data_IF_053493166143
#
_entry.id   IF_053493166143
#
_cell.length_a   1.000
_cell.length_b   1.000
_cell.length_c   1.000
_cell.angle_alpha   90.00
_cell.angle_beta   90.00
_cell.angle_gamma   90.00
#
_symmetry.space_group_name_H-M   'P 1'
#
loop_
_entity.id
_entity.type
_entity.pdbx_description
1 polymer ?
#
# COMPACT_ATOMS: atom_id res chain seq x y z
N UNK A 1 -34.74 -49.73 -6.17
CA UNK A 1 -34.09 -49.00 -7.41
C UNK A 1 -33.94 -47.66 -6.79
N UNK A 2 -32.25 -47.19 -5.94
CA UNK A 2 -31.65 -46.62 -5.84
C UNK A 2 -31.03 -45.64 -7.43
N UNK A 3 -31.01 -44.36 -7.49
CA UNK A 3 -30.96 -43.65 -8.74
C UNK A 3 -29.75 -42.00 -8.52
N UNK A 4 -29.10 -42.16 -9.56
CA UNK A 4 -28.00 -41.55 -10.26
C UNK A 4 -26.75 -41.20 -9.07
N UNK A 5 -25.60 -41.89 -9.66
CA UNK A 5 -24.46 -41.12 -10.18
C UNK A 5 -23.36 -40.37 -9.50
N UNK A 6 -22.72 -40.13 -8.69
CA UNK A 6 -21.31 -39.61 -8.55
C UNK A 6 -20.91 -38.56 -9.29
N UNK A 7 -20.97 -37.44 -8.86
CA UNK A 7 -20.61 -36.14 -9.94
C UNK A 7 -19.45 -35.53 -8.84
N UNK A 8 -18.54 -35.03 -9.59
CA UNK A 8 -16.99 -34.54 -8.87
C UNK A 8 -17.16 -33.19 -8.49
N UNK A 9 -16.09 -32.88 -7.44
CA UNK A 9 -15.06 -31.95 -7.12
C UNK A 9 -15.51 -30.26 -7.48
N UNK A 10 -15.67 -29.80 -6.63
CA UNK A 10 -15.52 -28.22 -6.24
C UNK A 10 -14.47 -27.98 -5.61
N UNK A 11 -13.32 -27.89 -5.75
CA UNK A 11 -11.91 -27.59 -5.37
C UNK A 11 -12.36 -26.28 -5.99
N UNK A 12 -12.66 -25.00 -4.84
CA UNK A 12 -12.69 -23.76 -5.07
C UNK A 12 -11.04 -23.18 -5.79
N UNK A 13 -10.46 -23.63 -6.45
CA UNK A 13 -9.32 -22.65 -6.80
C UNK A 13 -9.12 -21.51 -6.61
N UNK A 14 -8.99 -20.55 -5.65
CA UNK A 14 -8.69 -19.06 -5.61
C UNK A 14 -7.96 -18.61 -6.78
N UNK A 15 -8.34 -18.39 -7.71
CA UNK A 15 -7.60 -17.44 -8.97
C UNK A 15 -6.97 -16.23 -8.26
N UNK A 16 -5.56 -15.99 -8.42
CA UNK A 16 -4.92 -14.52 -7.88
C UNK A 16 -5.47 -13.75 -8.94
N UNK A 17 -6.61 -12.66 -8.37
CA UNK A 17 -6.90 -11.30 -9.68
C UNK A 17 -5.51 -10.51 -9.61
N UNK A 18 -4.88 -10.66 -10.92
CA UNK A 18 -3.45 -10.29 -11.58
C UNK A 18 -4.17 -8.39 -11.25
N UNK A 19 -3.63 -7.81 -10.69
CA UNK A 19 -4.19 -6.26 -10.62
C UNK A 19 -3.33 -5.59 -11.85
N UNK A 20 -4.09 -4.56 -12.74
CA UNK A 20 -3.72 -4.26 -13.79
C UNK A 20 -3.10 -2.47 -13.15
N UNK A 21 -1.50 -3.12 -13.74
CA UNK A 21 -0.85 -2.14 -13.34
C UNK A 21 -0.48 -1.20 -14.78
N UNK A 22 -1.33 0.55 -14.67
CA UNK A 22 -1.25 1.24 -15.71
C UNK A 22 -0.52 2.62 -14.94
N UNK A 23 1.06 1.86 -15.53
CA UNK A 23 2.03 3.13 -14.95
C UNK A 23 1.91 4.22 -15.98
N UNK A 24 1.37 5.29 -15.68
CA UNK A 24 1.79 6.51 -15.73
C UNK A 24 2.71 7.49 -15.15
N UNK A 25 3.85 7.51 -15.43
CA UNK A 25 4.73 8.20 -14.61
C UNK A 25 3.88 8.93 -13.61
N UNK A 26 3.63 8.14 -12.71
CA UNK A 26 2.67 9.33 -11.37
C UNK A 26 3.56 9.73 -10.18
N UNK A 27 3.14 10.93 -9.48
CA UNK A 27 2.94 10.98 -8.49
C UNK A 27 3.35 9.69 -7.47
N UNK A 28 3.81 9.69 -6.07
CA UNK A 28 3.91 9.03 -5.09
C UNK A 28 4.95 7.82 -5.37
N UNK A 29 4.86 6.59 -4.56
CA UNK A 29 5.49 5.20 -4.77
C UNK A 29 5.54 4.62 -5.39
N UNK A 30 6.89 4.00 -5.72
CA UNK A 30 7.26 3.13 -7.19
C UNK A 30 7.82 1.36 -6.39
N UNK A 31 6.93 0.68 -7.63
CA UNK A 31 7.55 -0.62 -7.79
C UNK A 31 7.13 -1.37 -6.35
N UNK A 32 5.84 -0.69 -6.09
CA UNK A 32 5.16 -1.57 -4.96
C UNK A 32 4.22 -2.86 -5.34
N UNK A 33 4.71 -3.93 -4.52
CA UNK A 33 4.32 -5.40 -4.35
C UNK A 33 3.39 -5.79 -2.95
N UNK A 34 2.44 -6.05 -3.30
CA UNK A 34 1.94 -6.69 -2.11
C UNK A 34 2.37 -8.34 -1.28
N UNK A 35 2.89 -8.10 -0.34
CA UNK A 35 3.36 -9.00 0.36
C UNK A 35 2.36 -9.97 1.11
N UNK A 36 1.69 -9.04 2.00
CA UNK A 36 0.61 -10.09 2.83
C UNK A 36 -0.74 -8.81 2.63
N UNK A 37 -2.02 -9.43 3.11
CA UNK A 37 -3.15 -8.92 2.97
C UNK A 37 -3.83 -8.74 1.59
N UNK A 38 -4.63 -7.11 1.62
CA UNK A 38 -4.91 -6.76 0.54
C UNK A 38 -4.57 -5.55 0.44
N UNK A 39 -4.46 -4.27 -1.39
CA UNK A 39 -4.15 -3.40 -1.20
C UNK A 39 -4.57 -2.72 -2.77
N UNK A 40 -4.91 -1.98 -2.94
CA UNK A 40 -5.42 -1.41 -4.77
C UNK A 40 -5.13 0.53 -4.52
N UNK A 41 -4.07 0.66 -5.59
CA UNK A 41 -3.60 1.40 -5.58
C UNK A 41 -4.50 2.76 -6.77
N UNK A 42 -4.93 3.86 -6.51
CA UNK A 42 -5.53 4.65 -7.54
C UNK A 42 -4.84 6.14 -7.26
N UNK A 43 -4.51 6.41 -8.60
CA UNK A 43 -3.62 7.37 -8.59
C UNK A 43 -4.35 8.46 -9.61
N UNK A 44 -5.21 10.01 -9.19
CA UNK A 44 -5.17 10.93 -9.42
C UNK A 44 -4.51 12.24 -9.40
N UNK A 45 -4.50 12.91 -10.50
CA UNK A 45 -3.28 14.35 -10.71
C UNK A 45 -2.24 13.53 -9.75
N UNK A 46 -2.12 14.29 -8.50
CA UNK A 46 -0.86 14.51 -7.46
C UNK A 46 -1.68 13.72 -6.02
N UNK A 47 -2.48 13.29 -6.46
CA UNK A 47 -2.93 12.04 -4.78
C UNK A 47 -2.88 10.71 -5.45
N UNK A 48 -2.28 9.60 -4.29
CA UNK A 48 -2.40 8.50 -4.45
C UNK A 48 -3.21 7.98 -3.59
N UNK A 49 -4.04 7.43 -3.69
CA UNK A 49 -5.29 6.73 -2.95
C UNK A 49 -4.37 4.81 -2.22
N UNK A 50 -4.35 4.33 -1.58
CA UNK A 50 -3.79 3.13 -1.46
C UNK A 50 -4.89 2.51 -0.36
N UNK A 51 -5.90 2.18 -0.71
CA UNK A 51 -7.08 1.65 -0.11
C UNK A 51 -6.56 -0.05 0.77
N UNK A 52 -6.85 -0.27 1.86
CA UNK A 52 -5.54 -1.60 2.00
C UNK A 52 -6.13 -2.42 3.36
N UNK A 53 -5.92 -3.95 3.67
CA UNK A 53 -6.68 -4.65 4.21
C UNK A 53 -5.94 -3.98 5.85
N UNK A 54 -6.39 -4.53 6.58
CA UNK A 54 -5.82 -4.51 7.76
C UNK A 54 -4.45 -5.11 7.67
N UNK A 55 -3.36 -4.82 8.61
CA UNK A 55 -1.92 -5.95 8.56
C UNK A 55 -1.60 -6.44 7.29
N UNK A 56 -1.92 -5.41 6.12
CA UNK A 56 -1.21 -5.43 4.94
C UNK A 56 -0.04 -5.10 4.40
N UNK A 57 0.93 -5.60 3.95
CA UNK A 57 2.09 -5.43 3.56
C UNK A 57 2.85 -5.29 2.33
N UNK A 58 3.05 -4.35 2.32
CA UNK A 58 3.67 -3.78 0.65
C UNK A 58 5.00 -3.47 0.95
N UNK A 59 5.83 -4.04 0.01
CA UNK A 59 6.75 -3.59 -0.65
C UNK A 59 7.12 -2.83 -1.71
N UNK A 60 8.45 -1.66 -1.68
CA UNK A 60 8.42 -0.91 -2.46
C UNK A 60 10.04 -0.27 -3.24
N UNK A 61 10.46 -0.46 -4.03
CA UNK A 61 11.72 0.15 -4.52
C UNK A 61 11.71 1.38 -3.67
N UNK A 62 11.30 2.24 -3.97
CA UNK A 62 10.94 3.69 -3.92
C UNK A 62 10.08 4.22 -3.13
N UNK A 63 10.12 4.70 -1.79
CA UNK A 63 8.82 5.49 -1.02
C UNK A 63 8.79 6.93 -1.12
N UNK A 64 8.79 7.71 -1.80
CA UNK A 64 8.49 9.35 -1.97
C UNK A 64 7.62 9.95 -2.23
N UNK A 65 7.19 11.31 -1.51
CA UNK A 65 5.88 12.01 -1.71
C UNK A 65 6.55 13.21 -1.86
N UNK A 66 7.00 13.84 -3.22
CA UNK A 66 7.48 15.05 -3.70
C UNK A 66 6.12 16.23 -3.37
N UNK A 67 6.79 17.24 -3.03
CA UNK A 67 6.28 18.61 -2.79
C UNK A 67 4.71 18.74 -3.75
N UNK A 68 3.92 19.06 -2.81
CA UNK A 68 2.35 19.21 -3.26
C UNK A 68 1.66 17.71 -3.93
N UNK A 69 2.57 16.50 -3.52
CA UNK A 69 1.98 15.14 -3.29
C UNK A 69 1.51 14.82 -2.24
N UNK A 70 0.09 13.82 -2.37
CA UNK A 70 -0.65 13.14 -1.32
C UNK A 70 -0.28 11.61 -1.48
N UNK A 71 -0.18 10.68 -0.73
CA UNK A 71 -0.36 9.78 -0.49
C UNK A 71 -1.50 9.13 0.78
N UNK A 72 -2.46 8.68 0.50
CA UNK A 72 -3.46 8.58 1.33
C UNK A 72 -3.77 7.06 1.59
N UNK A 73 -3.38 6.43 2.96
CA UNK A 73 -4.12 5.25 3.43
C UNK A 73 -5.57 4.97 3.43
N UNK A 74 -6.46 4.37 3.06
CA UNK A 74 -7.45 3.90 3.48
C UNK A 74 -7.38 2.80 3.65
N UNK A 75 -7.85 2.36 5.17
CA UNK A 75 -7.85 1.34 6.57
C UNK A 75 -9.30 1.07 6.74
N UNK A 76 -9.09 -0.16 7.00
CA UNK A 76 -10.73 -0.77 7.82
C UNK A 76 -11.33 0.25 8.78
N UNK A 77 -10.47 0.76 9.73
CA UNK A 77 -10.31 1.79 10.71
C UNK A 77 -9.52 2.30 11.22
N UNK A 78 -9.09 2.94 12.53
CA UNK A 78 -7.98 3.37 13.27
C UNK A 78 -7.54 2.77 13.57
N UNK A 79 -8.07 1.01 14.39
CA UNK A 79 -6.75 0.69 14.53
C UNK A 79 -5.81 -0.68 13.90
N UNK A 80 -6.76 -0.03 12.64
CA UNK A 80 -5.97 -1.07 11.58
C UNK A 80 -4.47 -0.30 11.19
N UNK A 81 -3.63 -1.63 10.54
CA UNK A 81 -2.23 -1.46 10.09
C UNK A 81 -2.02 -1.70 8.84
N UNK A 82 -0.89 -1.04 8.54
CA UNK A 82 -0.02 -0.76 7.24
C UNK A 82 1.38 -0.77 7.04
N UNK A 83 2.11 -2.13 6.73
CA UNK A 83 3.77 -1.93 6.88
C UNK A 83 4.03 -1.50 5.42
N UNK A 84 4.61 -0.74 5.10
CA UNK A 84 5.46 0.15 3.73
C UNK A 84 7.05 -0.45 4.46
N UNK A 85 7.42 -1.22 3.37
CA UNK A 85 9.08 -1.52 3.57
C UNK A 85 9.66 -1.07 2.01
N UNK A 86 10.18 -0.32 2.43
CA UNK A 86 11.01 0.02 1.49
C UNK A 86 12.88 -1.19 0.97
N UNK A 87 12.88 -1.30 0.06
CA UNK A 87 14.05 -2.33 -0.37
C UNK A 87 15.31 -1.91 -1.80
N UNK A 88 15.19 -0.31 -1.63
CA UNK A 88 15.57 0.42 -2.41
C UNK A 88 16.66 0.71 -1.73
N UNK A 89 18.28 1.92 -2.32
CA UNK A 89 18.95 1.85 -1.78
C UNK A 89 18.74 3.15 -1.22
N UNK A 90 18.38 4.24 -1.55
CA UNK A 90 17.59 5.41 -1.52
C UNK A 90 17.06 5.62 -0.44
N UNK A 91 17.21 6.91 0.78
CA UNK A 91 16.18 7.21 2.10
C UNK A 91 15.06 7.75 0.68
N UNK A 92 13.68 7.54 2.05
CA UNK A 92 12.00 7.89 1.65
C UNK A 92 12.30 9.41 2.22
N UNK A 93 12.19 10.27 0.78
CA UNK A 93 11.81 11.58 1.26
C UNK A 93 10.22 12.01 0.76
N UNK A 94 9.78 12.54 2.24
CA UNK A 94 8.36 13.00 2.30
C UNK A 94 8.71 14.26 2.36
N UNK A 95 8.23 14.78 1.32
CA UNK A 95 8.53 17.01 1.21
C UNK A 95 6.24 17.00 1.16
N UNK A 96 5.62 15.86 0.19
CA UNK A 96 4.12 16.26 0.80
C UNK A 96 3.71 15.81 1.54
N UNK A 97 2.03 15.01 1.21
CA UNK A 97 1.41 14.72 2.41
C UNK A 97 0.95 13.51 2.46
N UNK A 98 1.66 12.98 4.09
CA UNK A 98 1.54 11.69 4.12
C UNK A 98 -0.24 11.58 5.13
N UNK A 99 -0.97 10.83 4.65
CA UNK A 99 -2.37 11.00 5.02
C UNK A 99 -2.90 9.39 5.62
N UNK A 100 -3.59 9.01 6.41
CA UNK A 100 -4.16 7.86 6.67
C UNK A 100 -5.34 8.04 7.86
N UNK A 101 -6.42 6.92 8.17
CA UNK A 101 -7.11 6.79 9.72
C UNK A 101 -6.78 6.10 10.43
N UNK A 102 -5.84 4.96 10.16
CA UNK A 102 -5.35 3.97 10.67
C UNK A 102 -3.50 4.36 11.07
N UNK A 103 -3.06 3.40 11.23
CA UNK A 103 -1.50 3.23 11.84
C UNK A 103 -1.18 2.64 10.16
N UNK A 104 0.31 3.90 10.47
CA UNK A 104 1.38 3.23 8.82
C UNK A 104 2.87 3.46 9.32
N UNK A 105 2.97 2.52 9.03
CA UNK A 105 4.52 1.78 9.62
C UNK A 105 5.73 1.94 8.28
N UNK A 106 6.35 3.11 8.25
CA UNK A 106 7.63 3.24 7.31
C UNK A 106 8.80 2.86 7.29
N UNK A 107 8.99 1.55 6.62
CA UNK A 107 10.87 1.02 7.44
C UNK A 107 11.48 1.05 5.88
N UNK A 108 12.42 2.19 6.24
CA UNK A 108 13.59 2.25 5.31
C UNK A 108 14.93 2.03 5.77
N UNK A 109 15.69 0.84 5.73
CA UNK A 109 16.99 0.95 5.80
C UNK A 109 18.21 1.71 5.53
N UNK A 110 17.94 2.91 4.68
CA UNK A 110 18.22 4.02 4.43
C UNK A 110 17.60 5.24 5.12
N UNK A 111 17.05 5.29 6.14
CA UNK A 111 16.25 6.45 6.46
C UNK A 111 15.25 6.81 6.07
N UNK A 112 14.33 7.65 7.22
CA UNK A 112 13.33 8.31 6.41
C UNK A 112 13.44 9.76 6.40
N UNK A 113 12.72 10.79 5.41
CA UNK A 113 13.63 12.05 5.84
C UNK A 113 11.83 13.07 5.52
N UNK A 114 11.81 13.69 6.51
CA UNK A 114 10.27 14.18 6.39
C UNK A 114 11.33 15.98 6.15
N UNK A 115 10.56 16.26 4.65
CA UNK A 115 10.66 18.11 4.44
C UNK A 115 10.26 19.04 5.50
N UNK A 116 10.83 20.27 5.37
CA UNK A 116 9.91 21.63 6.03
C UNK A 116 8.63 21.46 5.91
N UNK A 117 8.21 21.60 5.25
CA UNK A 117 6.83 21.40 4.76
C UNK A 117 5.75 20.47 4.42
N UNK A 118 6.58 19.39 4.83
CA UNK A 118 6.00 17.68 4.96
C UNK A 118 4.61 17.83 5.88
N UNK A 119 3.53 17.28 6.00
CA UNK A 119 2.45 17.07 6.51
C UNK A 119 1.60 15.84 6.60
N UNK A 120 2.27 15.16 8.09
CA UNK A 120 1.83 14.13 8.25
C UNK A 120 0.71 13.60 9.05
N UNK A 121 -0.53 13.48 8.76
CA UNK A 121 -1.92 13.32 9.29
C UNK A 121 -2.37 11.63 9.49
N UNK A 122 -1.44 10.99 9.99
CA UNK A 122 -2.33 9.07 10.50
C UNK A 122 -2.78 9.17 12.08
N UNK A 123 -3.08 7.97 12.28
CA UNK A 123 -3.54 7.73 13.61
C UNK A 123 -2.24 7.12 14.09
N UNK A 124 -1.28 6.34 13.54
CA UNK A 124 0.21 6.46 14.53
C UNK A 124 1.21 6.39 13.33
N UNK A 125 2.11 6.81 13.40
CA UNK A 125 3.35 6.73 12.75
C UNK A 125 4.53 5.96 13.23
N UNK A 126 5.20 4.76 13.19
CA UNK A 126 6.19 4.22 13.01
C UNK A 126 7.42 4.73 11.78
N UNK A 127 8.55 4.91 12.38
CA UNK A 127 9.49 5.56 10.83
C UNK A 127 11.07 5.24 10.94
N UNK A 128 11.74 4.22 10.22
CA UNK A 128 12.64 3.91 10.85
C UNK A 128 13.41 3.06 9.57
#
# INVERSE_FOLDING_TARGET
MRDRTKQYDNVLMTAPIVGIVCSLAGAGPEGATVASGAAEFQTVGPLTSITVSDNAIINYSQFNIGLNETVQFIQPDASSRVLNRITGAGPSQIDGALLANGQVYLVNPSGVIFGPDSIVNVGTLFAG
#
